data_IF_323404235749
#
_entry.id   IF_323404235749
#
_cell.length_a   1.000
_cell.length_b   1.000
_cell.length_c   1.000
_cell.angle_alpha   90.00
_cell.angle_beta   90.00
_cell.angle_gamma   90.00
#
_symmetry.space_group_name_H-M   'P 1'
#
loop_
_entity.id
_entity.type
_entity.pdbx_description
1 polymer ?
#
# COMPACT_ATOMS: atom_id res chain seq x y z
N UNK A 1 -12.77 25.15 -10.69
CA UNK A 1 -14.19 24.82 -10.12
C UNK A 1 -14.39 25.93 -8.78
N UNK A 2 -13.49 27.23 -8.94
CA UNK A 2 -14.65 28.60 -8.02
C UNK A 2 -15.71 28.71 -7.96
N UNK A 3 -16.02 29.07 -9.18
CA UNK A 3 -17.87 29.55 -9.38
C UNK A 3 -18.41 28.81 -10.61
N UNK A 4 -17.88 28.34 -10.90
CA UNK A 4 -18.86 27.14 -12.07
C UNK A 4 -18.33 25.76 -11.68
N UNK A 5 -20.09 25.19 -11.90
CA UNK A 5 -20.06 23.66 -11.29
C UNK A 5 -19.28 22.76 -12.32
N UNK A 6 -19.13 22.71 -13.29
CA UNK A 6 -18.14 21.84 -14.14
C UNK A 6 -16.65 22.61 -14.14
N UNK A 7 -15.74 21.60 -14.50
CA UNK A 7 -14.47 21.53 -14.72
C UNK A 7 -14.27 22.50 -16.60
N UNK A 8 -13.11 23.40 -16.88
CA UNK A 8 -13.09 23.65 -18.30
C UNK A 8 -12.20 22.00 -18.91
N UNK A 9 -12.50 21.77 -20.11
CA UNK A 9 -12.07 20.81 -20.76
C UNK A 9 -10.39 20.70 -20.64
N UNK A 10 -9.41 22.02 -20.08
CA UNK A 10 -8.32 22.50 -20.17
C UNK A 10 -7.46 21.89 -18.47
N UNK A 11 -8.86 22.19 -17.60
CA UNK A 11 -8.24 21.53 -16.49
C UNK A 11 -8.63 20.22 -16.01
N UNK A 12 -9.49 19.38 -17.45
CA UNK A 12 -9.77 17.98 -16.88
C UNK A 12 -8.34 17.67 -17.44
N UNK A 13 -8.03 17.79 -18.99
CA UNK A 13 -7.06 17.19 -19.37
C UNK A 13 -6.02 17.14 -18.79
N UNK A 14 -5.34 18.56 -17.92
CA UNK A 14 -4.23 19.11 -17.01
C UNK A 14 -4.00 17.87 -16.10
N UNK A 15 -5.10 17.82 -15.37
CA UNK A 15 -5.12 16.32 -14.23
C UNK A 15 -4.70 15.13 -14.72
N UNK A 16 -6.15 14.54 -15.77
CA UNK A 16 -5.66 13.45 -16.38
C UNK A 16 -4.25 13.22 -16.60
N UNK A 17 -3.33 14.16 -17.66
CA UNK A 17 -2.17 14.75 -18.17
C UNK A 17 -1.11 14.21 -16.47
N UNK A 18 -1.60 14.92 -15.51
CA UNK A 18 -0.49 14.45 -14.54
C UNK A 18 -0.56 13.28 -13.88
N UNK A 19 -1.84 12.56 -13.90
CA UNK A 19 -1.81 10.81 -13.36
C UNK A 19 -0.92 10.31 -14.24
N UNK A 20 -1.15 10.57 -15.66
CA UNK A 20 -0.43 9.79 -16.41
C UNK A 20 0.90 10.05 -16.53
N UNK A 21 1.40 10.82 -16.05
CA UNK A 21 3.23 11.38 -16.42
C UNK A 21 3.30 10.50 -15.08
N UNK A 22 2.77 10.33 -13.97
CA UNK A 22 2.59 9.39 -12.91
C UNK A 22 2.69 10.16 -11.93
N UNK A 23 1.81 11.47 -11.45
CA UNK A 23 1.96 11.68 -10.16
C UNK A 23 1.16 11.31 -8.76
N UNK A 24 1.50 10.78 -7.66
CA UNK A 24 1.34 10.49 -6.62
C UNK A 24 0.19 10.60 -6.10
N UNK A 25 0.00 12.32 -6.18
CA UNK A 25 -1.29 12.88 -5.79
C UNK A 25 -1.40 14.18 -6.67
N UNK A 26 -2.91 14.74 -6.21
CA UNK A 26 -3.01 15.56 -7.04
C UNK A 26 -3.66 16.63 -6.21
N UNK A 27 -3.36 18.15 -6.11
CA UNK A 27 -4.17 18.75 -5.13
C UNK A 27 -5.15 19.77 -5.50
N UNK A 28 -6.41 19.85 -4.70
CA UNK A 28 -6.89 21.10 -4.84
C UNK A 28 -6.99 22.31 -3.94
N UNK A 29 -7.00 23.36 -4.62
CA UNK A 29 -6.44 24.59 -3.53
C UNK A 29 -7.66 25.57 -3.40
N UNK A 30 -8.24 26.75 -4.32
CA UNK A 30 -8.83 27.61 -3.70
C UNK A 30 -10.50 26.81 -4.32
N UNK A 31 -10.25 25.94 -4.89
CA UNK A 31 -11.58 25.00 -5.03
C UNK A 31 -12.12 24.51 -3.98
N UNK A 32 -11.78 24.00 -3.21
CA UNK A 32 -12.29 23.29 -2.27
C UNK A 32 -12.30 24.24 -0.78
N UNK A 33 -10.90 24.97 -0.69
CA UNK A 33 -11.22 26.27 0.55
C UNK A 33 -11.83 27.59 0.50
N UNK A 34 -12.44 27.80 -0.88
CA UNK A 34 -13.52 28.94 -0.93
C UNK A 34 -14.24 29.15 -1.89
N UNK A 35 -14.26 27.78 -2.59
CA UNK A 35 -15.02 27.59 -3.49
C UNK A 35 -16.40 27.56 -3.26
N UNK A 36 -17.64 27.73 -4.20
CA UNK A 36 -18.95 27.53 -4.10
C UNK A 36 -19.50 25.68 -4.17
N UNK A 37 -18.56 24.95 -4.95
CA UNK A 37 -18.69 23.54 -4.94
C UNK A 37 -17.13 22.60 -4.61
N UNK A 38 -17.51 22.92 -3.41
CA UNK A 38 -16.30 21.70 -2.71
C UNK A 38 -16.43 20.53 -2.67
N UNK A 39 -17.39 19.69 -2.35
CA UNK A 39 -17.73 18.55 -2.59
C UNK A 39 -17.51 17.97 -4.50
N UNK A 40 -18.80 19.00 -5.35
CA UNK A 40 -18.68 18.33 -6.76
C UNK A 40 -16.94 18.09 -7.37
N UNK A 41 -15.78 19.37 -6.47
CA UNK A 41 -14.49 19.55 -7.18
C UNK A 41 -14.21 18.24 -6.36
N UNK A 42 -14.05 17.89 -5.57
CA UNK A 42 -13.32 16.58 -4.99
C UNK A 42 -14.30 15.22 -6.03
N UNK A 43 -15.53 15.35 -6.10
CA UNK A 43 -15.76 14.23 -7.01
C UNK A 43 -15.13 14.22 -8.52
N UNK A 44 -15.66 15.45 -8.75
CA UNK A 44 -14.71 15.46 -10.14
C UNK A 44 -13.17 15.03 -10.43
N UNK A 45 -12.77 15.68 -9.82
CA UNK A 45 -11.71 15.19 -9.59
C UNK A 45 -10.83 13.92 -9.45
N UNK A 46 -11.62 12.91 -8.30
CA UNK A 46 -11.59 10.96 -8.19
C UNK A 46 -12.11 10.69 -9.78
N UNK A 47 -12.91 11.00 -10.50
CA UNK A 47 -13.97 10.50 -11.85
C UNK A 47 -12.63 10.78 -12.74
N UNK A 48 -11.80 11.99 -12.91
CA UNK A 48 -10.83 12.19 -13.93
C UNK A 48 -9.55 10.97 -13.37
N UNK A 49 -9.24 10.76 -12.37
CA UNK A 49 -8.42 10.38 -11.69
C UNK A 49 -8.45 8.92 -12.33
N UNK A 50 -9.95 8.57 -11.64
CA UNK A 50 -10.03 7.25 -12.33
C UNK A 50 -10.51 6.28 -13.59
N UNK A 51 -10.56 7.86 -13.88
CA UNK A 51 -10.91 7.27 -15.88
C UNK A 51 -9.14 7.46 -16.46
N UNK A 52 -8.41 8.54 -16.11
CA UNK A 52 -7.08 8.61 -16.53
C UNK A 52 -5.96 7.03 -15.74
N UNK A 53 -6.54 6.54 -14.40
CA UNK A 53 -5.82 5.31 -14.35
C UNK A 53 -6.22 4.09 -15.09
N UNK A 54 -7.42 4.26 -15.57
CA UNK A 54 -7.65 3.03 -16.51
C UNK A 54 -7.33 3.07 -17.93
N UNK A 55 -6.76 4.28 -17.83
CA UNK A 55 -6.18 3.94 -19.34
C UNK A 55 -4.45 3.38 -19.54
N UNK A 56 -3.84 3.14 -18.33
CA UNK A 56 -2.63 3.11 -17.68
C UNK A 56 -2.14 1.35 -18.16
N UNK A 57 -1.44 1.06 -18.78
CA UNK A 57 -1.05 -0.37 -19.16
C UNK A 57 0.06 -0.56 -17.94
N UNK A 58 -0.23 -0.59 -16.11
CA UNK A 58 0.62 -1.03 -15.23
C UNK A 58 1.82 -2.02 -15.53
N UNK A 59 1.59 -3.32 -16.52
CA UNK A 59 2.88 -3.94 -16.58
C UNK A 59 3.80 -3.57 -17.73
N UNK A 60 3.55 -2.52 -18.83
CA UNK A 60 4.78 -2.03 -19.09
C UNK A 60 4.76 -0.91 -18.44
N UNK A 61 4.42 -0.36 -17.58
CA UNK A 61 4.78 0.93 -16.84
C UNK A 61 6.10 0.50 -15.68
N UNK A 62 5.80 -0.85 -15.25
CA UNK A 62 6.60 -1.96 -14.08
C UNK A 62 7.72 -2.30 -14.78
N UNK A 63 7.88 -2.52 -16.29
CA UNK A 63 8.80 -2.98 -16.89
C UNK A 63 9.65 -1.62 -17.24
N UNK A 64 9.09 -0.86 -17.19
CA UNK A 64 9.90 0.45 -17.54
C UNK A 64 10.76 0.87 -16.37
N UNK A 65 10.13 1.25 -15.47
CA UNK A 65 10.83 1.73 -14.05
C UNK A 65 11.80 0.42 -13.67
N UNK A 66 11.57 -1.44 -13.90
CA UNK A 66 12.67 -2.12 -13.83
C UNK A 66 13.92 -1.95 -14.79
N UNK A 67 13.78 -1.34 -15.57
CA UNK A 67 14.73 -1.26 -16.61
C UNK A 67 15.86 0.29 -16.04
N UNK A 68 14.87 0.82 -15.66
CA UNK A 68 16.08 2.07 -14.99
C UNK A 68 16.29 1.97 -13.65
N UNK A 69 16.23 0.64 -12.79
CA UNK A 69 16.33 0.69 -11.40
C UNK A 69 18.29 -0.06 -11.36
N UNK A 70 18.33 0.84 -10.03
CA UNK A 70 19.90 0.66 -10.02
C UNK A 70 20.52 -0.68 -9.74
N UNK A 71 21.67 -1.48 -10.35
CA UNK A 71 22.26 -2.78 -10.44
C UNK A 71 23.59 -2.75 -9.57
N UNK A 72 23.66 -3.55 -8.42
CA UNK A 72 22.71 -4.19 -7.73
C UNK A 72 21.68 -2.91 -6.64
N UNK A 73 20.58 -3.95 -6.86
CA UNK A 73 19.54 -3.35 -5.52
C UNK A 73 20.08 -3.37 -4.44
N UNK A 74 19.25 -2.66 -3.30
CA UNK A 74 19.68 -2.83 -1.89
C UNK A 74 18.30 -3.90 -1.94
N UNK A 75 18.62 -4.57 -0.60
CA UNK A 75 17.48 -5.79 -0.33
C UNK A 75 16.28 -6.05 -0.12
N UNK A 76 15.52 -4.70 0.30
CA UNK A 76 14.27 -4.35 0.03
C UNK A 76 13.65 -3.85 -0.99
N UNK A 77 14.44 -3.11 -1.59
CA UNK A 77 14.32 -2.76 -3.11
C UNK A 77 14.27 -4.02 -4.18
N UNK A 78 14.94 -4.95 -3.86
CA UNK A 78 14.60 -6.24 -4.95
C UNK A 78 13.38 -6.71 -4.26
N UNK A 79 13.32 -6.81 -2.68
CA UNK A 79 12.50 -7.78 -2.25
C UNK A 79 10.89 -6.96 -2.90
N UNK A 80 10.56 -6.21 -2.78
CA UNK A 80 9.59 -5.01 -3.43
C UNK A 80 9.51 -4.88 -4.53
N UNK A 81 10.34 -4.83 -5.49
CA UNK A 81 10.14 -5.77 -6.95
C UNK A 81 9.94 -6.85 -7.19
N UNK A 82 10.29 -8.16 -6.40
CA UNK A 82 9.96 -9.13 -6.32
C UNK A 82 8.49 -9.61 -6.56
N UNK A 83 8.05 -8.54 -4.97
CA UNK A 83 7.22 -8.81 -4.58
C UNK A 83 5.41 -8.36 -6.15
N UNK A 84 5.89 -6.87 -6.44
CA UNK A 84 5.30 -6.28 -7.45
C UNK A 84 5.06 -7.25 -9.11
N UNK A 85 6.24 -8.17 -9.13
CA UNK A 85 6.67 -8.90 -10.30
C UNK A 85 5.74 -10.36 -9.49
N UNK A 86 5.82 -10.80 -8.64
CA UNK A 86 4.69 -12.03 -7.80
C UNK A 86 3.31 -11.23 -8.04
N UNK A 87 2.97 -10.32 -7.33
CA UNK A 87 1.90 -10.26 -7.77
C UNK A 87 1.21 -9.84 -9.23
N UNK A 88 1.87 -9.28 -10.09
CA UNK A 88 1.46 -9.71 -11.66
C UNK A 88 1.14 -10.88 -12.20
N UNK A 89 2.28 -11.61 -12.24
CA UNK A 89 2.38 -13.15 -12.43
C UNK A 89 1.12 -14.31 -11.85
N UNK A 90 0.72 -13.86 -10.21
CA UNK A 90 -0.27 -14.43 -9.70
C UNK A 90 -1.75 -13.87 -10.30
N UNK A 91 -1.46 -12.68 -10.86
CA UNK A 91 -2.70 -11.96 -10.95
C UNK A 91 -3.88 -12.06 -9.67
N UNK A 92 -2.86 -11.66 -8.20
CA UNK A 92 -3.44 -11.06 -7.20
C UNK A 92 -4.37 -9.95 -7.25
N UNK A 93 -5.35 -10.65 -6.53
CA UNK A 93 -6.61 -8.92 -5.90
C UNK A 93 -5.61 -7.79 -5.65
N UNK A 94 -4.62 -8.17 -4.67
CA UNK A 94 -4.09 -7.15 -4.04
C UNK A 94 -2.71 -7.47 -3.21
N UNK A 95 -2.04 -6.95 -3.09
CA UNK A 95 -0.90 -6.64 -2.57
C UNK A 95 -0.89 -6.62 -0.90
N UNK A 96 -0.68 -7.12 0.06
CA UNK A 96 -0.49 -7.25 1.49
C UNK A 96 0.47 -6.47 2.03
N UNK A 97 1.16 -5.28 2.68
CA UNK A 97 2.51 -5.18 3.31
C UNK A 97 1.95 -4.77 4.87
N UNK A 98 2.69 -5.84 5.76
CA UNK A 98 3.17 -5.18 6.95
C UNK A 98 4.36 -4.64 7.22
N UNK A 99 3.74 -3.12 7.68
CA UNK A 99 5.11 -2.55 7.93
C UNK A 99 4.87 -1.31 9.03
N UNK A 100 6.33 -1.23 9.83
CA UNK A 100 6.25 -0.76 11.24
C UNK A 100 6.34 1.29 10.79
N UNK A 101 7.23 1.45 9.96
CA UNK A 101 7.49 2.84 9.35
C UNK A 101 6.73 3.17 8.03
N UNK A 102 6.13 2.01 7.35
CA UNK A 102 5.39 2.51 6.30
C UNK A 102 6.71 2.33 5.00
N UNK A 103 8.32 2.52 5.04
CA UNK A 103 9.04 2.60 4.14
C UNK A 103 8.92 1.04 2.95
N UNK A 104 8.19 0.16 3.16
CA UNK A 104 8.72 -0.92 2.87
C UNK A 104 7.11 -1.07 1.71
N UNK A 105 5.99 -0.87 2.01
CA UNK A 105 4.81 -0.41 1.54
C UNK A 105 5.00 1.20 0.25
N UNK A 106 6.07 2.13 0.75
CA UNK A 106 6.20 3.04 -0.40
C UNK A 106 7.46 1.83 -1.33
N UNK A 107 8.34 1.55 -1.10
CA UNK A 107 8.70 0.57 -1.78
C UNK A 107 8.27 0.38 -2.81
N UNK A 108 7.01 -1.13 -2.04
CA UNK A 108 6.10 -1.34 -3.27
C UNK A 108 5.73 -0.36 -4.05
N UNK A 109 5.01 0.54 -3.91
CA UNK A 109 4.29 1.49 -4.37
C UNK A 109 4.84 2.53 -5.63
N UNK A 110 6.23 2.05 -5.44
CA UNK A 110 7.49 3.12 -6.48
C UNK A 110 6.92 1.81 -7.73
N UNK A 111 6.88 0.75 -7.45
CA UNK A 111 6.94 -0.46 -8.54
C UNK A 111 5.34 -0.33 -9.17
N UNK A 112 4.55 1.10 -8.80
CA UNK A 112 3.36 0.77 -9.86
C UNK A 112 2.34 -0.42 -10.15
N UNK A 113 2.23 -0.90 -8.85
CA UNK A 113 1.19 -2.23 -9.03
C UNK A 113 -0.16 -2.14 -9.74
N UNK A 114 -0.61 -2.97 -10.61
CA UNK A 114 -2.16 -2.45 -11.60
C UNK A 114 -3.22 -3.05 -9.86
N UNK A 115 -2.50 -3.39 -8.89
CA UNK A 115 -3.69 -3.77 -7.74
C UNK A 115 -3.60 -2.59 -6.68
N UNK A 116 -4.42 -2.95 -5.66
CA UNK A 116 -3.95 -2.25 -4.30
C UNK A 116 -3.33 -2.77 -3.48
N UNK A 117 -2.58 -1.93 -2.99
CA UNK A 117 -1.87 -2.15 -1.95
C UNK A 117 -2.01 -2.01 -0.68
N UNK A 118 -2.72 -3.05 0.68
CA UNK A 118 -3.08 -2.95 1.65
C UNK A 118 -1.90 -2.69 2.49
N UNK A 119 -1.84 -1.83 3.26
CA UNK A 119 -0.61 -1.56 3.79
C UNK A 119 -1.05 -1.71 5.75
N UNK A 120 -0.73 -2.28 6.13
CA UNK A 120 -0.68 -2.97 7.44
C UNK A 120 0.04 -2.01 8.36
N UNK A 121 -0.39 -0.76 9.34
CA UNK A 121 1.13 -0.21 10.06
C UNK A 121 0.55 -1.07 11.01
N UNK A 122 1.31 -1.95 11.70
CA UNK A 122 1.52 -2.67 13.09
C UNK A 122 1.98 -1.67 14.33
N UNK A 123 1.64 -0.94 15.12
CA UNK A 123 2.29 -0.03 16.14
C UNK A 123 3.20 -0.84 17.04
N UNK A 124 4.85 -0.70 17.08
CA UNK A 124 5.42 -1.04 17.75
C UNK A 124 5.13 -0.40 19.63
N UNK A 125 5.55 -1.55 20.58
CA UNK A 125 5.07 -1.11 21.39
C UNK A 125 6.83 -0.61 22.38
N UNK A 126 6.91 -0.08 22.69
CA UNK A 126 8.03 -0.43 23.73
C UNK A 126 8.12 0.23 24.71
N UNK A 127 8.21 -1.06 25.84
CA UNK A 127 8.35 -0.82 27.24
C UNK A 127 9.84 -1.01 27.61
N UNK A 128 10.22 0.33 28.33
CA UNK A 128 11.15 1.06 29.21
C UNK A 128 10.74 0.61 30.39
N UNK A 129 11.84 0.02 31.42
CA UNK A 129 11.10 -0.36 32.05
C UNK A 129 9.99 0.22 33.59
N UNK A 130 9.80 1.72 33.41
CA UNK A 130 8.65 2.17 33.78
C UNK A 130 7.76 2.69 32.72
N UNK A 131 7.86 2.83 31.73
CA UNK A 131 7.02 4.03 30.86
C UNK A 131 6.82 3.09 29.42
N UNK A 132 5.23 3.16 29.08
CA UNK A 132 4.69 2.50 28.25
C UNK A 132 5.10 3.40 26.85
N UNK A 133 5.64 3.03 25.74
CA UNK A 133 4.84 3.91 24.70
C UNK A 133 4.36 3.00 23.37
N UNK A 134 3.83 4.00 22.49
CA UNK A 134 3.16 3.24 21.22
C UNK A 134 3.69 4.15 19.70
N UNK A 135 3.89 3.74 19.18
CA UNK A 135 4.17 3.77 17.98
C UNK A 135 3.20 5.04 17.27
N UNK A 136 3.38 5.82 16.82
CA UNK A 136 2.52 6.69 16.19
C UNK A 136 1.60 5.88 15.33
N UNK A 137 0.53 6.64 15.08
CA UNK A 137 -0.31 6.46 13.46
C UNK A 137 -0.07 7.75 12.21
N UNK A 138 1.21 7.70 12.72
CA UNK A 138 1.86 8.66 11.76
C UNK A 138 2.33 7.87 10.70
N UNK A 139 2.47 6.90 10.31
CA UNK A 139 3.41 6.15 9.09
C UNK A 139 1.70 5.63 7.94
N UNK A 140 0.53 5.32 8.89
CA UNK A 140 0.05 4.95 8.16
C UNK A 140 -0.84 6.14 7.50
N UNK A 141 -0.45 7.51 8.36
CA UNK A 141 -1.11 9.02 7.74
C UNK A 141 -0.45 9.20 6.47
N UNK A 142 1.18 9.14 6.58
CA UNK A 142 2.13 9.44 5.42
C UNK A 142 2.01 8.50 4.34
N UNK A 143 0.83 6.94 4.07
CA UNK A 143 0.98 6.18 3.44
C UNK A 143 -0.14 7.21 2.27
N UNK A 144 -0.70 7.71 3.37
CA UNK A 144 -2.09 8.14 1.86
C UNK A 144 -1.54 8.97 0.75
N UNK A 145 -0.62 9.89 0.86
CA UNK A 145 -0.26 10.71 -0.01
C UNK A 145 0.95 10.22 -1.29
N UNK A 146 0.62 8.28 -1.44
CA UNK A 146 1.14 7.39 -2.14
C UNK A 146 0.22 6.61 -2.76
N UNK A 147 0.54 6.78 -4.12
CA UNK A 147 -0.49 5.83 -4.90
C UNK A 147 -0.90 5.00 -4.68
N UNK A 148 -1.93 4.32 -4.86
CA UNK A 148 -2.58 2.61 -4.70
C UNK A 148 -2.11 2.11 -3.17
N UNK A 149 -1.67 3.14 -2.05
CA UNK A 149 -1.52 2.59 -0.77
C UNK A 149 -2.49 2.64 -0.04
N UNK A 150 -3.20 1.97 0.26
CA UNK A 150 -4.60 2.07 1.00
C UNK A 150 -3.94 1.50 2.91
N UNK A 151 -3.46 2.51 3.41
CA UNK A 151 -3.09 2.33 5.03
C UNK A 151 -4.70 1.63 6.24
N UNK A 152 -4.15 0.85 6.86
CA UNK A 152 -5.03 0.59 8.11
C UNK A 152 -3.70 -0.07 9.25
N UNK A 153 -4.98 0.67 10.24
CA UNK A 153 -4.01 0.52 11.45
C UNK A 153 -4.04 -0.96 12.39
N UNK A 154 -3.47 -1.27 12.40
CA UNK A 154 -3.51 -2.55 13.22
C UNK A 154 -3.37 -2.47 14.66
N UNK A 155 -4.62 -3.17 15.16
CA UNK A 155 -4.24 -2.72 17.12
C UNK A 155 -3.19 -3.52 17.55
N UNK A 156 -2.28 -2.74 17.82
CA UNK A 156 -0.89 -4.05 18.28
C UNK A 156 -1.19 -4.85 19.40
N UNK A 157 -1.09 -6.64 19.83
CA UNK A 157 -1.15 -6.88 20.51
C UNK A 157 0.32 -6.82 21.22
N UNK A 158 -0.27 -6.48 23.05
CA UNK A 158 0.91 -6.25 23.50
C UNK A 158 1.27 -7.77 24.10
N UNK A 159 1.27 -8.54 23.66
CA UNK A 159 0.85 -9.85 24.73
C UNK A 159 1.60 -11.03 23.78
N UNK A 160 2.01 -11.02 22.08
CA UNK A 160 2.59 -12.05 22.07
C UNK A 160 3.82 -12.22 20.60
N UNK A 161 4.27 -12.79 21.03
CA UNK A 161 5.79 -13.37 20.29
C UNK A 161 6.14 -12.73 19.04
N UNK A 162 6.96 -11.97 18.63
CA UNK A 162 7.27 -11.38 17.33
C UNK A 162 6.13 -12.30 16.13
N UNK A 163 6.33 -13.75 15.93
CA UNK A 163 6.21 -14.34 15.23
C UNK A 163 4.58 -14.27 15.10
N UNK A 164 3.60 -15.22 16.50
CA UNK A 164 2.43 -15.09 16.63
C UNK A 164 1.19 -13.61 15.97
N UNK A 165 2.28 -12.83 16.55
CA UNK A 165 1.58 -11.28 16.75
C UNK A 165 1.67 -10.96 14.61
N UNK A 166 2.36 -11.83 13.92
CA UNK A 166 2.08 -11.03 12.29
C UNK A 166 0.85 -12.49 11.46
N UNK A 167 1.12 -13.46 12.23
CA UNK A 167 -0.61 -14.06 11.44
C UNK A 167 -1.44 -13.57 11.96
N UNK A 168 -1.43 -12.95 13.33
CA UNK A 168 -2.52 -12.03 13.64
C UNK A 168 -2.99 -10.88 12.93
N UNK A 169 -1.57 -10.48 12.26
CA UNK A 169 -2.12 -8.76 11.76
C UNK A 169 -2.21 -9.71 10.20
N UNK A 170 -2.25 -10.17 9.82
CA UNK A 170 -2.28 -10.99 8.78
C UNK A 170 -3.78 -11.35 8.65
N UNK A 171 -4.44 -12.00 9.22
CA UNK A 171 -5.72 -12.53 9.41
C UNK A 171 -6.93 -11.14 9.61
N UNK A 172 -6.35 -10.51 10.91
CA UNK A 172 -7.37 -8.86 10.49
C UNK A 172 -7.26 -8.23 9.13
N UNK A 173 -5.94 -8.08 8.68
CA UNK A 173 -5.86 -7.41 7.02
C UNK A 173 -6.65 -8.27 5.97
N UNK A 174 -6.62 -9.85 6.12
CA UNK A 174 -7.24 -10.32 4.79
C UNK A 174 -8.99 -10.42 5.56
N UNK A 175 -9.19 -10.20 6.89
CA UNK A 175 -10.73 -10.14 6.84
C UNK A 175 -11.28 -8.91 6.47
N UNK A 176 -10.20 -7.38 6.78
CA UNK A 176 -10.83 -6.08 6.60
C UNK A 176 -10.59 -6.00 4.64
N UNK A 177 -9.80 -6.18 4.03
CA UNK A 177 -10.12 -6.65 2.57
C UNK A 177 -11.02 -7.15 2.16
N UNK A 178 -11.67 -8.66 2.84
CA UNK A 178 -12.96 -9.25 2.48
C UNK A 178 -14.19 -8.07 2.44
N UNK A 179 -13.99 -7.66 3.78
CA UNK A 179 -15.12 -6.64 4.26
C UNK A 179 -15.14 -5.28 3.22
N UNK A 180 -14.04 -5.23 2.70
CA UNK A 180 -14.24 -3.29 1.91
C UNK A 180 -14.43 -4.29 0.50
N UNK A 181 -14.33 -5.50 0.25
CA UNK A 181 -14.44 -6.07 -0.90
C UNK A 181 -13.20 -5.63 -1.85
N UNK A 182 -12.13 -5.77 -1.22
CA UNK A 182 -11.28 -5.47 -1.97
C UNK A 182 -10.51 -7.15 -2.31
N UNK A 183 -11.11 -8.13 -2.03
CA UNK A 183 -10.32 -9.89 -2.44
C UNK A 183 -12.07 -10.69 -2.01
N UNK A 184 -11.70 -11.58 -2.62
CA UNK A 184 -12.81 -12.83 -2.94
C UNK A 184 -12.73 -14.52 -2.43
N UNK A 185 -13.05 -15.39 -1.91
CA UNK A 185 -12.95 -16.06 -1.81
C UNK A 185 -12.33 -16.91 -3.15
N UNK A 186 -10.95 -17.17 -3.34
CA UNK A 186 -10.90 -18.11 -4.38
C UNK A 186 -9.42 -17.33 -5.14
N UNK A 187 -9.00 -16.00 -4.69
CA UNK A 187 -8.23 -14.81 -4.97
C UNK A 187 -6.98 -14.98 -4.82
N UNK A 188 -6.32 -14.77 -5.40
CA UNK A 188 -4.88 -14.97 -4.95
C UNK A 188 -4.22 -13.70 -4.04
N UNK A 189 -3.74 -13.40 -3.17
CA UNK A 189 -3.13 -12.38 -2.31
C UNK A 189 -1.83 -12.37 -2.36
N UNK A 190 -0.83 -11.18 -2.35
CA UNK A 190 1.04 -11.43 -2.34
C UNK A 190 1.02 -11.05 -0.89
N UNK A 191 1.30 -11.25 0.05
CA UNK A 191 1.55 -10.57 1.46
C UNK A 191 3.43 -10.50 1.37
N UNK A 192 3.44 -9.31 1.85
CA UNK A 192 4.65 -8.57 2.66
C UNK A 192 5.07 -8.44 3.98
N UNK A 193 5.70 -9.52 4.60
CA UNK A 193 5.89 -9.42 5.94
C UNK A 193 7.24 -10.31 6.65
N UNK A 194 7.28 -9.49 7.42
CA UNK A 194 8.71 -9.87 8.49
C UNK A 194 8.08 -11.07 9.14
N UNK A 195 8.97 -12.34 9.57
CA UNK A 195 9.14 -13.60 10.06
C UNK A 195 9.32 -13.46 11.40
N UNK A 196 10.71 -13.08 11.26
CA UNK A 196 11.96 -13.27 12.58
C UNK A 196 13.20 -12.09 12.00
N UNK A 197 13.87 -12.32 13.44
CA UNK A 197 15.20 -11.46 13.17
C UNK A 197 16.28 -12.89 14.13
N UNK A 198 17.25 -13.46 12.86
CA UNK A 198 18.69 -13.82 13.29
C UNK A 198 19.25 -13.36 13.83
N UNK A 199 20.39 -13.29 15.10
CA UNK A 199 21.10 -12.58 15.42
C UNK A 199 22.00 -13.74 15.12
N UNK A 200 23.66 -13.09 14.06
CA UNK A 200 25.00 -13.95 13.80
C UNK A 200 25.78 -12.98 14.10
N UNK A 201 26.91 -12.52 15.05
CA UNK A 201 28.32 -12.11 15.00
C UNK A 201 27.71 -10.81 14.93
N UNK A 202 26.83 -10.22 16.27
CA UNK A 202 26.65 -8.99 17.17
C UNK A 202 26.10 -7.81 15.71
N UNK A 203 25.34 -9.13 14.14
CA UNK A 203 24.84 -8.22 13.51
C UNK A 203 23.03 -8.74 13.50
N UNK A 204 22.17 -8.09 13.65
CA UNK A 204 20.30 -7.87 13.28
C UNK A 204 20.12 -8.21 11.86
N UNK A 205 19.71 -9.61 11.38
CA UNK A 205 19.82 -10.00 10.38
C UNK A 205 17.78 -10.06 10.43
N UNK A 206 16.72 -8.94 10.05
CA UNK A 206 16.02 -9.21 9.72
C UNK A 206 15.19 -10.27 8.66
N UNK A 207 14.31 -11.03 8.82
CA UNK A 207 14.31 -11.96 7.58
C UNK A 207 12.68 -11.19 6.94
N UNK A 208 12.62 -11.17 5.46
CA UNK A 208 11.40 -10.85 5.18
C UNK A 208 10.76 -11.48 3.99
N UNK A 209 9.77 -11.82 4.01
CA UNK A 209 9.52 -13.17 3.11
C UNK A 209 8.18 -12.65 2.50
N UNK A 210 8.31 -13.56 1.42
CA UNK A 210 6.99 -12.95 -0.25
C UNK A 210 6.17 -14.23 0.11
N UNK A 211 4.92 -13.82 0.73
CA UNK A 211 3.64 -15.25 0.77
C UNK A 211 2.80 -14.82 -0.15
N UNK A 212 2.45 -16.37 -1.13
CA UNK A 212 1.38 -15.96 -2.16
C UNK A 212 0.36 -16.59 -1.18
N UNK A 213 -1.10 -16.24 -0.60
CA UNK A 213 -2.01 -16.36 0.00
C UNK A 213 -3.33 -16.47 -0.75
N UNK A 214 -3.85 -17.74 -0.86
CA UNK A 214 -5.23 -18.10 -1.24
C UNK A 214 -5.93 -17.43 -0.59
N UNK A 215 -7.07 -17.05 -0.66
CA UNK A 215 -8.04 -16.31 0.40
C UNK A 215 -8.91 -18.06 -0.05
N UNK A 216 -9.03 -18.52 1.06
CA UNK A 216 -9.85 -19.70 1.61
C UNK A 216 -10.87 -19.23 2.35
N UNK A 217 -12.28 -20.11 1.85
CA UNK A 217 -13.31 -19.74 2.41
C UNK A 217 -13.51 -20.39 4.41
N UNK A 218 -12.18 -20.92 4.54
CA UNK A 218 -12.37 -21.66 6.07
C UNK A 218 -10.57 -20.64 6.49
N UNK A 219 -10.58 -20.57 7.78
CA UNK A 219 -9.73 -20.59 8.31
C UNK A 219 -7.96 -21.40 8.00
N UNK A 220 -7.42 -20.73 7.53
CA UNK A 220 -6.26 -21.08 7.37
C UNK A 220 -5.60 -22.58 7.48
N UNK A 221 -5.36 -23.41 6.36
CA UNK A 221 -5.06 -24.92 6.82
C UNK A 221 -3.42 -25.13 6.32
N UNK A 222 -2.75 -25.18 7.50
CA UNK A 222 -1.38 -24.67 7.21
C UNK A 222 -0.90 -25.85 6.46
N UNK A 223 0.00 -25.83 5.27
CA UNK A 223 0.79 -27.20 4.95
C UNK A 223 1.74 -27.63 5.23
#
# INVERSE_FOLDING_TARGET
MNQVSKPTRAEATDVANAVLDGTDCVMLSGETAAGAYPDLAVRTMAKICLEAESTINYGDVFKRIMANAPVPMSPLESLASSAVRTANSAKAALILVLTRGGSTAKLVAKYRPGMPILSVVVPEIKTDSFDWSCSDESPARHSLIFRGLLPILCAGSARASHEESTEEALEFALQHAKTKGLCKVGDAVVALHRIGCIYYQDSYCEVIMISVVLVTGFICVKW
#
